data_IF_913041653669
#
_entry.id   IF_913041653669
#
_cell.length_a   1.000
_cell.length_b   1.000
_cell.length_c   1.000
_cell.angle_alpha   90.00
_cell.angle_beta   90.00
_cell.angle_gamma   90.00
#
_symmetry.space_group_name_H-M   'P 1'
#
loop_
_entity.id
_entity.type
_entity.pdbx_description
1 polymer ?
#
# COMPACT_ATOMS: atom_id res chain seq x y z
N UNK A 1 -11.64 9.89 17.96
CA UNK A 1 -12.81 9.49 17.59
C UNK A 1 -12.73 7.96 17.85
N UNK A 2 -12.90 7.17 19.06
CA UNK A 2 -12.66 6.02 18.97
C UNK A 2 -14.79 5.49 19.58
N UNK A 3 -14.80 4.31 19.17
CA UNK A 3 -15.76 3.47 19.87
C UNK A 3 -15.80 3.58 21.77
N UNK A 4 -16.86 2.91 22.01
CA UNK A 4 -16.90 2.36 23.38
C UNK A 4 -15.49 1.71 23.59
N UNK A 5 -15.43 1.81 25.17
CA UNK A 5 -14.03 1.60 25.48
C UNK A 5 -12.35 1.54 24.79
N UNK A 6 -13.04 2.33 23.83
CA UNK A 6 -11.22 2.73 22.91
C UNK A 6 -11.39 1.69 21.82
N UNK A 7 -12.61 0.82 21.91
CA UNK A 7 -12.41 -0.09 20.31
C UNK A 7 -12.05 1.26 19.22
N UNK A 8 -11.99 0.47 18.13
CA UNK A 8 -11.54 0.62 16.92
C UNK A 8 -12.98 1.02 16.14
N UNK A 9 -13.68 1.94 15.69
CA UNK A 9 -15.29 2.02 15.30
C UNK A 9 -14.92 2.51 13.93
N UNK A 10 -16.23 2.51 12.68
CA UNK A 10 -16.08 2.45 11.64
C UNK A 10 -15.48 4.16 11.00
N UNK A 11 -15.97 4.90 11.43
CA UNK A 11 -16.00 6.43 11.15
C UNK A 11 -14.07 6.43 11.51
N UNK A 12 -13.43 5.68 12.71
CA UNK A 12 -12.10 5.90 12.70
C UNK A 12 -10.99 4.59 12.04
N UNK A 13 -12.00 3.64 11.41
CA UNK A 13 -11.12 3.15 10.28
C UNK A 13 -11.52 4.12 9.21
N UNK A 14 -12.44 4.80 8.58
CA UNK A 14 -12.54 5.25 7.24
C UNK A 14 -11.75 6.65 7.81
N UNK A 15 -11.74 7.68 9.02
CA UNK A 15 -10.77 8.35 8.83
C UNK A 15 -9.23 8.35 8.52
N UNK A 16 -9.04 6.83 9.23
CA UNK A 16 -7.26 6.38 9.06
C UNK A 16 -7.29 6.33 7.62
N UNK A 17 -8.05 5.52 6.52
CA UNK A 17 -8.34 5.82 5.70
C UNK A 17 -7.88 6.96 4.79
N UNK A 18 -8.43 7.27 4.80
CA UNK A 18 -8.60 9.01 4.11
C UNK A 18 -7.84 9.95 4.19
N UNK A 19 -6.85 9.57 5.72
CA UNK A 19 -5.46 10.41 5.81
C UNK A 19 -4.47 9.79 5.23
N UNK A 20 -3.77 11.23 4.18
CA UNK A 20 -2.60 11.24 3.64
C UNK A 20 -1.25 10.49 4.19
N UNK A 21 -1.60 10.08 5.52
CA UNK A 21 -0.85 9.34 6.41
C UNK A 21 -0.99 7.82 6.15
N UNK A 22 -1.76 7.13 5.61
CA UNK A 22 -2.64 5.45 5.68
C UNK A 22 -0.98 5.11 5.70
N UNK A 23 -0.09 5.22 4.17
CA UNK A 23 0.82 4.70 3.93
C UNK A 23 2.27 4.88 4.86
N UNK A 24 2.49 5.65 5.37
CA UNK A 24 3.48 5.95 6.33
C UNK A 24 3.14 5.07 7.63
N UNK A 25 1.66 5.34 8.26
CA UNK A 25 1.38 4.58 8.88
C UNK A 25 1.40 2.80 8.81
N UNK A 26 1.23 2.29 7.60
CA UNK A 26 1.07 0.91 6.96
C UNK A 26 2.75 0.48 7.11
N UNK A 27 3.41 1.58 6.87
CA UNK A 27 5.03 1.45 6.58
C UNK A 27 5.55 1.48 8.32
N UNK A 28 4.97 2.54 9.15
CA UNK A 28 5.28 2.04 10.79
C UNK A 28 5.15 0.78 11.62
N UNK A 29 4.07 0.60 11.40
CA UNK A 29 3.60 -0.79 11.47
C UNK A 29 4.22 -2.25 10.87
N UNK A 30 5.04 -1.99 10.13
CA UNK A 30 5.61 -2.99 9.53
C UNK A 30 4.97 -4.08 8.13
N UNK A 31 3.09 -3.55 7.91
CA UNK A 31 2.94 -3.98 7.16
C UNK A 31 3.13 -3.35 5.52
N UNK A 32 4.29 -2.32 5.44
CA UNK A 32 4.61 -2.16 4.13
C UNK A 32 5.76 -1.63 4.79
N UNK A 33 6.72 -2.63 3.57
CA UNK A 33 8.09 -1.87 3.52
C UNK A 33 8.51 -0.49 3.55
N UNK A 34 9.71 -0.42 4.38
CA UNK A 34 9.96 1.66 4.30
C UNK A 34 10.80 1.28 3.60
N UNK A 35 11.97 0.48 3.17
CA UNK A 35 13.10 0.51 2.08
C UNK A 35 12.95 -0.97 1.47
N UNK A 36 13.08 -0.55 -0.01
CA UNK A 36 13.06 -1.63 -1.11
C UNK A 36 14.36 -0.93 -1.66
N UNK A 37 15.17 -2.12 -1.96
CA UNK A 37 16.20 -1.78 -3.06
C UNK A 37 15.53 -2.75 -4.65
N UNK A 38 16.29 -2.20 -5.40
CA UNK A 38 15.87 -2.67 -6.57
C UNK A 38 16.57 -3.99 -7.05
N UNK A 39 15.87 -4.83 -7.17
CA UNK A 39 16.61 -6.20 -7.65
C UNK A 39 17.03 -5.90 -8.88
N UNK A 40 17.55 -5.13 -9.57
CA UNK A 40 18.30 -5.00 -10.85
C UNK A 40 19.54 -4.65 -10.73
N UNK A 41 19.79 -3.27 -10.12
CA UNK A 41 20.36 -2.50 -9.44
C UNK A 41 20.93 -2.46 -8.04
N UNK A 42 20.32 -3.02 -7.17
CA UNK A 42 20.46 -2.57 -5.47
C UNK A 42 20.75 -1.06 -5.16
N UNK A 43 19.86 -0.21 -5.81
CA UNK A 43 19.96 1.11 -5.73
C UNK A 43 18.57 1.29 -4.99
N UNK A 44 18.60 2.48 -3.80
CA UNK A 44 17.17 2.70 -2.82
C UNK A 44 16.23 3.02 -4.48
N UNK A 45 14.88 2.52 -4.12
CA UNK A 45 13.58 2.86 -4.59
C UNK A 45 12.70 3.57 -3.84
N UNK A 46 12.36 4.39 -3.87
CA UNK A 46 10.83 5.20 -3.84
C UNK A 46 9.73 4.95 -3.91
N UNK A 47 8.60 4.55 -2.86
CA UNK A 47 7.48 4.46 -3.12
C UNK A 47 6.54 5.85 -4.01
N UNK A 48 6.00 6.03 -5.21
CA UNK A 48 5.59 7.14 -5.88
C UNK A 48 3.94 6.66 -5.79
N UNK A 49 3.26 7.78 -6.22
CA UNK A 49 1.70 7.48 -6.74
C UNK A 49 1.89 7.36 -8.59
N UNK A 50 1.60 6.03 -8.44
CA UNK A 50 1.34 5.81 -9.91
C UNK A 50 -0.40 5.44 -10.61
N UNK A 51 -0.67 6.43 -11.63
CA UNK A 51 -2.12 6.19 -11.53
C UNK A 51 -2.85 5.04 -13.09
N UNK A 52 -1.87 4.35 -12.98
CA UNK A 52 -2.22 3.03 -14.08
C UNK A 52 -2.58 2.03 -12.79
N UNK A 53 -2.38 2.03 -11.57
CA UNK A 53 -2.59 0.65 -10.69
C UNK A 53 -3.63 1.41 -9.58
N UNK A 54 -4.41 0.21 -9.46
CA UNK A 54 -5.28 0.43 -8.37
C UNK A 54 -5.38 0.94 -7.29
N UNK A 55 -4.25 0.68 -6.33
CA UNK A 55 -3.36 0.90 -5.50
C UNK A 55 -2.60 2.12 -5.22
N UNK A 56 -2.63 2.98 -6.88
CA UNK A 56 -2.23 4.05 -7.10
C UNK A 56 -0.28 4.55 -6.95
N UNK A 57 0.28 3.24 -6.06
CA UNK A 57 1.29 3.55 -5.93
C UNK A 57 2.61 2.30 -6.28
N UNK A 58 3.65 2.70 -6.37
CA UNK A 58 4.21 1.71 -6.75
C UNK A 58 6.05 1.52 -6.53
N UNK A 59 6.71 1.15 -6.34
CA UNK A 59 8.17 1.28 -6.01
C UNK A 59 8.61 1.62 -7.11
N UNK A 60 9.53 2.98 -7.05
CA UNK A 60 10.31 3.28 -8.82
C UNK A 60 11.78 3.57 -8.24
N UNK A 61 12.94 3.05 -8.47
CA UNK A 61 13.95 2.66 -8.55
C UNK A 61 14.70 4.03 -9.14
N UNK A 62 15.18 5.06 -7.98
CA UNK A 62 16.33 6.22 -7.79
C UNK A 62 16.99 6.53 -8.95
N UNK A 63 17.78 5.07 -9.50
CA UNK A 63 19.03 5.66 -10.23
C UNK A 63 18.45 6.34 -11.53
N UNK A 64 19.17 7.34 -12.26
CA UNK A 64 18.23 7.94 -13.41
C UNK A 64 18.34 7.19 -14.82
N UNK A 65 19.34 6.37 -14.98
CA UNK A 65 20.33 5.77 -15.93
C UNK A 65 19.00 4.49 -16.31
N UNK A 66 18.52 4.10 -15.27
CA UNK A 66 17.65 2.85 -14.87
C UNK A 66 15.91 3.33 -15.48
N UNK A 67 15.75 4.41 -14.78
CA UNK A 67 14.78 5.35 -14.96
C UNK A 67 14.00 4.98 -16.38
N UNK A 68 14.92 5.45 -17.15
CA UNK A 68 14.36 5.45 -18.74
C UNK A 68 14.22 4.04 -18.93
N UNK A 69 15.14 3.02 -19.02
CA UNK A 69 15.08 1.89 -19.02
C UNK A 69 14.06 1.32 -18.31
N UNK A 70 13.30 1.33 -17.21
CA UNK A 70 12.40 1.52 -16.31
C UNK A 70 11.34 1.29 -16.56
N UNK A 71 10.79 2.43 -17.18
CA UNK A 71 9.97 3.00 -17.59
C UNK A 71 9.66 2.46 -19.34
N UNK A 72 10.39 2.43 -19.74
CA UNK A 72 10.37 1.58 -20.93
C UNK A 72 9.75 0.09 -21.33
N UNK A 73 10.03 -0.42 -20.58
CA UNK A 73 10.29 -2.36 -19.77
C UNK A 73 9.17 -2.55 -19.03
N UNK A 74 9.06 -1.80 -17.82
CA UNK A 74 8.58 -2.19 -16.73
C UNK A 74 9.39 -2.53 -15.60
N UNK A 75 10.77 -2.77 -16.00
CA UNK A 75 11.64 -3.53 -15.07
C UNK A 75 12.24 -3.33 -14.10
N UNK A 76 11.14 -1.83 -13.37
CA UNK A 76 11.85 -1.65 -11.95
C UNK A 76 10.54 -1.17 -11.08
N UNK A 77 9.65 -1.92 -11.44
CA UNK A 77 8.15 -1.45 -10.96
C UNK A 77 7.95 -3.16 -9.88
N UNK A 78 7.78 -2.30 -8.43
CA UNK A 78 7.51 -3.38 -7.23
C UNK A 78 6.28 -3.24 -7.22
N UNK A 79 5.11 -3.61 -7.85
CA UNK A 79 3.91 -3.85 -6.81
C UNK A 79 4.03 -3.82 -5.54
N UNK A 80 3.25 -2.79 -4.97
CA UNK A 80 2.79 -2.72 -3.42
C UNK A 80 2.52 -4.44 -2.67
N UNK A 81 1.52 -4.87 -3.82
CA UNK A 81 0.95 -5.79 -3.22
C UNK A 81 0.97 -7.33 -4.30
N UNK A 82 1.68 -8.66 -3.67
CA UNK A 82 2.62 -9.69 -4.37
C UNK A 82 1.56 -10.30 -4.97
N UNK A 83 0.16 -10.63 -3.91
CA UNK A 83 -0.87 -11.86 -4.37
C UNK A 83 -2.00 -11.57 -4.99
N UNK A 84 -1.93 -12.58 -6.33
CA UNK A 84 -2.75 -12.77 -7.07
C UNK A 84 -4.32 -12.21 -6.68
N UNK A 85 -4.85 -12.36 -5.24
CA UNK A 85 -5.92 -12.11 -5.03
C UNK A 85 -6.47 -10.45 -5.07
N UNK A 86 -5.41 -9.96 -4.48
CA UNK A 86 -5.26 -8.75 -4.39
C UNK A 86 -5.00 -7.87 -5.88
N UNK A 87 -4.56 -8.48 -6.71
CA UNK A 87 -4.64 -8.10 -8.41
C UNK A 87 -6.15 -7.98 -9.01
N UNK A 88 -6.37 -9.29 -8.66
CA UNK A 88 -7.79 -10.06 -9.17
C UNK A 88 -8.87 -9.39 -9.02
N UNK A 89 -9.19 -8.83 -7.06
CA UNK A 89 -10.44 -8.12 -6.96
C UNK A 89 -10.44 -6.89 -7.47
N UNK A 90 -9.32 -5.80 -8.05
CA UNK A 90 -9.29 -4.27 -8.17
C UNK A 90 -9.25 -3.71 -6.82
N UNK A 91 -9.35 -4.19 -6.29
CA UNK A 91 -9.40 -2.80 -4.58
C UNK A 91 -7.99 -1.88 -4.60
N UNK A 92 -8.28 -1.22 -3.64
CA UNK A 92 -7.05 -0.19 -3.22
C UNK A 92 -7.13 -0.94 -1.24
N UNK A 93 -5.79 -0.73 -0.89
CA UNK A 93 -5.04 -1.35 0.43
C UNK A 93 -6.31 -0.65 1.34
N UNK A 94 -7.11 0.32 1.14
CA UNK A 94 -7.84 1.67 1.85
C UNK A 94 -9.02 0.39 1.67
N UNK A 95 -9.79 0.08 0.55
CA UNK A 95 -10.91 -0.81 0.77
C UNK A 95 -10.43 -2.34 1.31
N UNK A 96 -9.28 -2.61 1.12
CA UNK A 96 -9.28 -3.99 1.73
C UNK A 96 -9.21 -3.60 3.27
N UNK A 97 -7.90 -3.03 3.72
CA UNK A 97 -8.13 -2.45 5.18
C UNK A 97 -9.82 -2.45 6.09
N UNK A 98 -10.88 -1.62 5.35
CA UNK A 98 -11.89 -1.65 5.42
C UNK A 98 -12.31 -2.85 5.59
N UNK A 99 -12.39 -3.79 4.71
CA UNK A 99 -13.50 -4.72 4.51
C UNK A 99 -12.46 -6.05 5.75
N UNK A 100 -11.11 -5.67 5.95
CA UNK A 100 -10.48 -6.44 6.72
C UNK A 100 -11.12 -5.95 8.36
N UNK A 101 -11.20 -4.58 8.51
CA UNK A 101 -11.95 -4.13 9.63
C UNK A 101 -13.56 -4.64 9.89
N UNK A 102 -14.28 -4.67 8.82
CA UNK A 102 -15.68 -5.26 8.84
C UNK A 102 -15.32 -6.72 8.89
N UNK A 103 -15.13 -7.31 8.35
CA UNK A 103 -14.59 -9.04 8.57
C UNK A 103 -14.46 -9.44 10.34
N UNK A 104 -13.61 -8.72 10.40
CA UNK A 104 -12.70 -9.08 11.77
C UNK A 104 -14.02 -8.52 13.37
N UNK A 105 -14.66 -7.47 13.00
CA UNK A 105 -15.38 -7.11 14.01
C UNK A 105 -17.00 -8.01 14.21
N UNK A 106 -17.32 -8.56 12.82
CA UNK A 106 -18.16 -9.67 12.68
C UNK A 106 -17.77 -11.29 13.30
N UNK A 107 -16.22 -11.25 13.28
CA UNK A 107 -15.66 -12.64 13.95
C UNK A 107 -16.69 -12.59 15.19
N UNK A 108 -16.22 -11.55 15.84
CA UNK A 108 -16.65 -11.75 17.32
C UNK A 108 -18.45 -11.83 18.01
N UNK A 109 -18.96 -12.30 17.18
CA UNK A 109 -20.12 -13.15 17.64
C UNK A 109 -19.97 -14.70 18.40
#
# INVERSE_FOLDING_TARGET
>A
MFGKLGSVNRCFALQICSDTNFIPLLQKLGLIKEHLKCPKCSSDMKLKPEKQISDNRVWICRNSENKKLAAAKGLCLVDLVKDLWFRNSKMTLQEVFLLTYELVKHQHI
#
